data_IF_722722902079
#
_entry.id   IF_722722902079
#
_cell.length_a   1.000
_cell.length_b   1.000
_cell.length_c   1.000
_cell.angle_alpha   90.00
_cell.angle_beta   90.00
_cell.angle_gamma   90.00
#
_symmetry.space_group_name_H-M   'P 1'
#
loop_
_entity.id
_entity.type
_entity.pdbx_description
1 polymer ?
#
# COMPACT_ATOMS: atom_id res chain seq x y z
N UNK A 1 9.56 -16.94 -4.67
CA UNK A 1 9.69 -15.20 -4.22
C UNK A 1 10.20 -14.53 -2.98
N UNK A 2 9.83 -15.00 -1.54
CA UNK A 2 10.02 -14.38 -0.16
C UNK A 2 11.40 -14.94 -0.10
N UNK A 3 12.36 -15.91 -0.36
CA UNK A 3 14.02 -16.41 0.17
C UNK A 3 14.47 -14.96 -1.24
N UNK A 4 14.04 -14.98 -2.37
CA UNK A 4 14.70 -14.41 -3.01
C UNK A 4 15.14 -12.81 -2.78
N UNK A 5 13.42 -12.17 -2.10
CA UNK A 5 13.86 -11.07 -2.05
C UNK A 5 14.36 -10.09 -0.66
N UNK A 6 14.48 -11.61 -0.22
CA UNK A 6 15.43 -11.55 1.18
C UNK A 6 16.93 -11.49 1.30
N UNK A 7 17.85 -12.16 0.36
CA UNK A 7 18.73 -12.33 -0.37
C UNK A 7 19.51 -11.30 -1.50
N UNK A 8 18.74 -10.86 -2.18
CA UNK A 8 19.20 -9.81 -3.64
C UNK A 8 18.43 -8.39 -3.08
N UNK A 9 18.94 -7.81 -2.88
CA UNK A 9 18.67 -6.18 -3.32
C UNK A 9 17.79 -5.84 -4.40
N UNK A 10 18.44 -6.12 -5.73
CA UNK A 10 17.85 -5.76 -6.99
C UNK A 10 16.18 -6.10 -7.27
N UNK A 11 15.84 -7.75 -6.52
CA UNK A 11 15.14 -8.47 -6.57
C UNK A 11 13.88 -7.76 -5.45
N UNK A 12 14.07 -7.37 -4.93
CA UNK A 12 13.56 -6.19 -3.88
C UNK A 12 13.01 -4.89 -4.38
N UNK A 13 13.98 -4.29 -5.00
CA UNK A 13 13.80 -3.31 -5.73
C UNK A 13 13.09 -3.02 -6.69
N UNK A 14 13.13 -4.55 -7.71
CA UNK A 14 11.82 -4.82 -8.72
C UNK A 14 10.30 -5.30 -8.53
N UNK A 15 10.17 -5.72 -7.21
CA UNK A 15 9.07 -5.77 -6.63
C UNK A 15 8.67 -4.73 -5.44
N UNK A 16 9.17 -3.24 -5.35
CA UNK A 16 8.93 -2.71 -4.72
C UNK A 16 8.45 -1.24 -5.73
N UNK A 17 8.91 -1.12 -7.33
CA UNK A 17 8.99 -0.64 -8.27
C UNK A 17 7.78 -0.95 -8.72
N UNK A 18 6.80 -2.29 -8.97
CA UNK A 18 5.92 -2.98 -9.25
C UNK A 18 4.33 -2.01 -8.04
N UNK A 19 4.96 -2.12 -7.06
CA UNK A 19 3.73 -1.90 -5.64
C UNK A 19 3.62 -0.34 -5.76
N UNK A 20 4.57 0.14 -6.48
CA UNK A 20 4.80 1.73 -6.71
C UNK A 20 4.21 2.20 -7.96
N UNK A 21 3.74 1.27 -8.64
CA UNK A 21 2.80 1.43 -10.21
C UNK A 21 1.87 2.06 -10.42
N UNK A 22 1.18 1.90 -8.94
CA UNK A 22 -0.72 2.52 -9.25
C UNK A 22 -0.43 3.64 -8.95
N UNK A 23 0.57 4.64 -8.39
CA UNK A 23 0.96 5.72 -7.62
C UNK A 23 1.02 6.60 -9.04
N UNK A 24 1.58 6.11 -10.37
CA UNK A 24 2.20 6.85 -11.46
C UNK A 24 0.68 6.80 -11.82
N UNK A 25 0.28 8.58 -12.57
CA UNK A 25 -0.82 8.82 -13.44
C UNK A 25 -1.12 7.76 -14.26
N UNK A 26 -1.86 7.41 -14.91
CA UNK A 26 -2.77 6.83 -15.63
C UNK A 26 -1.77 6.36 -17.06
N UNK A 27 -1.21 7.54 -17.61
CA UNK A 27 -0.35 7.70 -19.14
C UNK A 27 0.90 7.66 -18.98
N UNK A 28 1.32 6.99 -17.47
CA UNK A 28 2.88 6.44 -17.38
C UNK A 28 2.59 5.13 -16.75
N UNK A 29 1.67 4.25 -16.17
CA UNK A 29 1.78 3.74 -15.62
C UNK A 29 2.18 2.27 -16.81
N UNK A 30 2.38 2.15 -18.02
CA UNK A 30 2.77 1.10 -18.94
C UNK A 30 4.23 1.29 -18.91
N UNK A 31 4.55 2.76 -19.57
CA UNK A 31 5.88 3.13 -19.60
C UNK A 31 6.58 2.64 -18.25
N UNK A 32 6.23 3.35 -17.37
CA UNK A 32 6.64 2.30 -15.40
C UNK A 32 7.10 0.84 -15.67
N UNK A 33 5.93 -0.22 -16.23
CA UNK A 33 5.73 -1.46 -16.33
C UNK A 33 6.97 -2.09 -17.19
N UNK A 34 7.02 -1.44 -18.48
CA UNK A 34 7.92 -1.67 -19.32
C UNK A 34 9.62 -1.42 -18.75
N UNK A 35 9.88 0.02 -18.40
CA UNK A 35 10.80 0.45 -17.32
C UNK A 35 11.20 -0.66 -16.58
N UNK A 36 10.58 -1.37 -15.64
CA UNK A 36 10.61 -2.25 -14.45
C UNK A 36 11.34 -3.77 -15.29
N UNK A 37 11.11 -3.88 -16.42
CA UNK A 37 11.02 -5.13 -17.18
C UNK A 37 12.81 -5.02 -18.10
N UNK A 38 12.72 -3.81 -18.42
CA UNK A 38 14.14 -3.04 -19.07
C UNK A 38 15.35 -3.25 -17.63
N UNK A 39 14.98 -3.44 -16.61
CA UNK A 39 16.03 -2.80 -15.71
C UNK A 39 15.97 -4.28 -15.24
N UNK A 40 15.11 -5.18 -15.29
CA UNK A 40 15.50 -6.82 -15.10
C UNK A 40 16.27 -7.38 -15.66
N UNK A 41 15.99 -6.94 -17.31
CA UNK A 41 17.11 -7.64 -18.24
C UNK A 41 18.10 -7.02 -17.98
N UNK A 42 18.62 -5.79 -18.04
CA UNK A 42 20.11 -5.27 -18.00
C UNK A 42 20.53 -5.98 -16.90
N UNK A 43 19.76 -6.26 -15.46
CA UNK A 43 20.36 -6.61 -14.25
C UNK A 43 20.65 -8.25 -14.66
N UNK A 44 20.28 -8.87 -15.29
CA UNK A 44 20.12 -10.13 -15.81
C UNK A 44 19.50 -11.19 -14.84
N UNK A 45 18.31 -10.77 -14.46
CA UNK A 45 17.50 -11.52 -13.33
C UNK A 45 16.23 -11.37 -13.82
N UNK A 46 15.85 -11.60 -15.30
CA UNK A 46 14.10 -11.48 -15.84
C UNK A 46 13.28 -13.29 -15.51
N UNK A 47 14.09 -13.77 -15.22
CA UNK A 47 13.49 -15.10 -14.71
C UNK A 47 12.82 -14.94 -13.27
N UNK A 48 13.38 -14.05 -12.27
CA UNK A 48 12.86 -13.38 -11.20
C UNK A 48 11.42 -12.85 -10.62
N UNK A 49 10.97 -12.09 -11.85
CA UNK A 49 10.27 -11.49 -12.03
C UNK A 49 8.99 -11.76 -13.16
N UNK A 50 9.10 -13.09 -13.93
CA UNK A 50 8.43 -13.07 -14.78
C UNK A 50 6.99 -13.39 -14.50
N UNK A 51 7.00 -14.59 -13.23
CA UNK A 51 5.54 -14.82 -12.55
C UNK A 51 4.98 -13.34 -12.36
N UNK A 52 5.60 -12.72 -11.70
CA UNK A 52 5.16 -11.48 -11.26
C UNK A 52 4.50 -10.35 -12.02
N UNK A 53 5.33 -10.55 -13.24
CA UNK A 53 4.83 -9.25 -14.67
C UNK A 53 3.87 -10.60 -15.23
N UNK A 54 3.86 -11.51 -15.71
CA UNK A 54 2.66 -12.09 -15.99
C UNK A 54 1.45 -11.86 -15.15
N UNK A 55 1.03 -12.28 -14.02
CA UNK A 55 0.30 -11.79 -13.01
C UNK A 55 0.07 -10.94 -13.14
N UNK A 56 0.88 -9.47 -13.05
CA UNK A 56 0.14 -8.15 -13.32
C UNK A 56 -0.70 -7.53 -14.25
N UNK A 57 -0.07 -8.58 -16.03
CA UNK A 57 -0.46 -8.23 -17.26
C UNK A 57 -2.07 -8.56 -17.07
N UNK A 58 -2.02 -10.13 -16.60
CA UNK A 58 -3.34 -10.36 -16.47
C UNK A 58 -4.48 -9.42 -15.62
N UNK A 59 -3.59 -9.80 -14.45
CA UNK A 59 -4.69 -9.05 -13.13
C UNK A 59 -5.39 -7.53 -13.44
N UNK A 60 -4.19 -6.88 -14.15
CA UNK A 60 -3.86 -5.67 -13.50
C UNK A 60 -4.49 -4.51 -15.24
N UNK A 61 -3.40 -4.86 -16.32
CA UNK A 61 -3.65 -4.41 -16.95
C UNK A 61 -4.57 -3.65 -17.70
N UNK A 62 -5.92 -5.15 -17.63
CA UNK A 62 -7.46 -5.13 -18.11
C UNK A 62 -8.14 -4.01 -17.31
N UNK A 63 -8.17 -3.51 -16.10
CA UNK A 63 -7.83 -2.77 -14.89
C UNK A 63 -7.42 -1.61 -14.97
N UNK A 64 -6.74 -1.09 -16.01
CA UNK A 64 -5.89 -0.08 -15.54
C UNK A 64 -6.54 1.76 -15.71
N UNK A 65 -7.79 1.77 -15.92
CA UNK A 65 -8.66 2.67 -15.58
C UNK A 65 -8.76 2.97 -14.36
N UNK A 66 -9.18 1.90 -13.97
CA UNK A 66 -9.17 2.15 -12.09
C UNK A 66 -7.95 2.08 -11.15
N UNK A 67 -6.81 1.82 -11.33
CA UNK A 67 -5.60 1.12 -11.37
C UNK A 67 -4.56 2.50 -11.00
N UNK A 68 -4.79 3.38 -11.15
CA UNK A 68 -3.78 4.52 -11.00
C UNK A 68 -4.47 4.91 -9.63
N UNK A 69 -4.27 5.64 -8.31
CA UNK A 69 -4.40 6.17 -7.18
C UNK A 69 -3.48 7.69 -7.51
N UNK A 70 -3.15 8.16 -8.58
CA UNK A 70 -2.15 9.51 -8.06
C UNK A 70 -3.74 10.35 -8.22
N UNK A 71 -2.75 11.06 -7.01
CA UNK A 71 -3.99 12.22 -7.16
C UNK A 71 -5.36 11.80 -6.28
N UNK A 72 -5.53 10.57 -6.12
CA UNK A 72 -6.44 9.78 -4.97
C UNK A 72 -6.43 10.78 -3.75
N UNK A 73 -7.11 10.85 -2.49
CA UNK A 73 -6.78 11.68 -1.62
C UNK A 73 -6.49 10.21 -0.18
N UNK A 74 -7.28 8.96 -0.75
CA UNK A 74 -7.55 7.94 -0.22
C UNK A 74 -6.92 6.98 -1.11
N UNK A 75 -5.01 6.71 -0.99
CA UNK A 75 -4.57 5.79 -2.07
C UNK A 75 -4.13 4.59 -1.02
N UNK A 76 -4.63 4.30 -0.07
CA UNK A 76 -3.85 2.80 0.52
C UNK A 76 -5.53 2.04 0.83
N UNK A 77 -5.65 0.52 1.44
CA UNK A 77 -6.64 0.08 1.77
C UNK A 77 -7.04 -0.10 3.48
N UNK A 78 -6.09 1.12 3.77
CA UNK A 78 -5.77 1.10 5.08
C UNK A 78 -6.77 1.07 6.40
N UNK A 79 -8.25 1.54 5.58
CA UNK A 79 -9.52 1.01 6.14
C UNK A 79 -10.03 -0.22 6.10
N UNK A 80 -9.53 -0.54 5.00
CA UNK A 80 -10.23 -2.41 5.02
C UNK A 80 -9.50 -3.19 5.63
N UNK A 81 -7.95 -2.86 5.74
CA UNK A 81 -7.04 -3.44 6.59
C UNK A 81 -6.80 -3.49 7.90
N UNK A 82 -7.65 -2.01 8.70
CA UNK A 82 -7.84 -1.85 9.71
C UNK A 82 -9.40 -2.60 10.52
N UNK A 83 -10.21 -2.80 9.40
CA UNK A 83 -11.36 -3.27 9.51
C UNK A 83 -11.13 -4.61 9.89
N UNK A 84 -10.59 -5.52 8.83
CA UNK A 84 -10.08 -6.96 9.30
C UNK A 84 -9.24 -6.98 10.01
N UNK A 85 -8.32 -6.24 10.69
CA UNK A 85 -8.00 -6.11 12.37
C UNK A 85 -8.39 -6.29 12.75
N UNK A 86 -9.49 -5.17 12.81
CA UNK A 86 -10.31 -5.12 14.14
C UNK A 86 -11.13 -6.57 14.08
N UNK A 87 -11.71 -6.99 12.92
CA UNK A 87 -12.09 -8.65 13.12
C UNK A 87 -11.27 -9.43 13.20
N UNK A 88 -10.09 -9.79 13.35
CA UNK A 88 -9.18 -10.21 13.73
C UNK A 88 -8.36 -10.60 15.31
N UNK A 89 -8.98 -8.95 15.40
CA UNK A 89 -9.17 -8.82 17.39
C UNK A 89 -10.07 -10.01 18.28
N UNK A 90 -11.31 -9.55 17.70
CA UNK A 90 -12.75 -10.06 18.05
C UNK A 90 -12.27 -11.58 17.61
N UNK A 91 -11.89 -12.44 16.81
CA UNK A 91 -12.14 -13.92 16.30
C UNK A 91 -11.06 -14.24 17.02
N UNK A 92 -9.94 -13.52 17.48
CA UNK A 92 -8.38 -14.67 17.77
C UNK A 92 -8.05 -14.25 18.86
N UNK A 93 -8.75 -13.89 19.61
CA UNK A 93 -8.27 -14.17 21.08
C UNK A 93 -8.06 -14.86 21.80
N UNK A 94 -7.14 -15.09 22.63
CA UNK A 94 -6.05 -16.28 23.38
C UNK A 94 -7.06 -17.56 23.81
N UNK A 95 -8.49 -17.07 24.12
CA UNK A 95 -8.87 -18.07 25.02
C UNK A 95 -10.66 -17.37 23.70
N UNK A 96 -10.63 -17.98 22.79
CA UNK A 96 -12.02 -17.58 21.90
C UNK A 96 -13.15 -18.04 22.57
N UNK A 97 -14.26 -17.39 23.10
CA UNK A 97 -15.93 -17.72 23.70
C UNK A 97 -16.48 -17.01 22.99
N UNK A 98 -17.77 -17.32 22.48
CA UNK A 98 -18.89 -16.71 21.86
C UNK A 98 -19.45 -15.06 21.96
N UNK A 99 -19.00 -14.87 23.40
CA UNK A 99 -19.48 -13.45 24.25
C UNK A 99 -18.55 -12.90 23.51
N UNK A 100 -16.89 -12.89 23.80
CA UNK A 100 -16.08 -12.32 23.24
C UNK A 100 -15.95 -11.77 21.45
N UNK A 101 -16.46 -12.79 20.90
CA UNK A 101 -16.66 -12.63 19.40
C UNK A 101 -18.32 -11.06 19.29
N UNK A 102 -19.03 -12.13 20.17
CA UNK A 102 -20.61 -11.01 19.63
C UNK A 102 -20.30 -9.62 20.89
N UNK A 103 -19.66 -9.11 21.66
CA UNK A 103 -19.13 -8.33 22.07
C UNK A 103 -18.10 -7.25 21.01
N UNK A 104 -16.55 -7.95 20.45
CA UNK A 104 -16.27 -7.20 19.35
C UNK A 104 -17.20 -7.01 18.28
N UNK A 105 -17.73 -7.39 17.79
CA UNK A 105 -18.81 -7.54 16.74
C UNK A 105 -19.33 -6.04 16.71
N UNK A 106 -20.22 -6.31 18.05
CA UNK A 106 -21.23 -4.60 18.56
C UNK A 106 -20.17 -3.57 18.27
N UNK A 107 -18.90 -3.88 19.17
CA UNK A 107 -17.95 -2.71 19.10
C UNK A 107 -17.55 -2.44 17.70
N UNK A 108 -17.63 -3.10 16.54
CA UNK A 108 -17.31 -2.64 15.31
C UNK A 108 -18.31 -2.11 15.04
N UNK A 109 -20.10 -2.69 15.13
CA UNK A 109 -21.35 -1.66 14.43
C UNK A 109 -21.29 -0.42 15.02
N UNK A 110 -20.96 -0.43 16.74
CA UNK A 110 -21.44 1.12 17.12
C UNK A 110 -20.02 1.92 16.29
N UNK A 111 -19.08 1.88 16.15
CA UNK A 111 -18.09 2.14 15.55
C UNK A 111 -18.33 2.56 14.23
N UNK A 112 -18.92 1.94 13.27
CA UNK A 112 -19.56 1.94 12.06
C UNK A 112 -20.69 3.29 11.85
N UNK A 113 -21.19 2.87 13.22
CA UNK A 113 -22.41 3.63 13.72
C UNK A 113 -22.52 4.98 13.30
N UNK A 114 -21.25 5.37 14.29
CA UNK A 114 -20.63 6.67 14.64
C UNK A 114 -20.00 7.50 13.35
N UNK A 115 -19.40 6.40 12.51
CA UNK A 115 -18.69 7.01 11.37
C UNK A 115 -19.95 7.49 10.22
N UNK A 116 -21.01 6.89 10.26
CA UNK A 116 -22.12 6.92 9.22
C UNK A 116 -22.88 8.18 9.85
N UNK A 117 -23.31 8.25 10.86
CA UNK A 117 -23.68 9.74 12.09
C UNK A 117 -22.79 11.16 11.19
N UNK A 118 -21.48 10.42 11.32
CA UNK A 118 -20.49 11.73 10.75
C UNK A 118 -20.83 12.14 9.73
N UNK A 119 -20.77 11.02 8.91
CA UNK A 119 -21.29 11.25 7.24
C UNK A 119 -22.00 11.26 6.33
N UNK A 120 -23.62 11.21 7.33
CA UNK A 120 -24.72 11.75 7.50
C UNK A 120 -25.03 13.18 7.39
N UNK A 121 -24.12 13.60 8.80
CA UNK A 121 -23.77 15.43 8.77
C UNK A 121 -23.14 15.99 7.70
N UNK A 122 -22.52 15.04 6.82
CA UNK A 122 -21.63 15.69 5.48
C UNK A 122 -20.33 16.22 6.23
N UNK A 123 -20.27 15.81 7.36
CA UNK A 123 -18.51 15.64 7.77
C UNK A 123 -18.08 15.18 7.42
N UNK A 124 -16.87 14.56 7.42
CA UNK A 124 -15.56 14.33 6.74
C UNK A 124 -15.58 13.42 7.92
N UNK A 125 -15.57 12.07 8.06
CA UNK A 125 -15.08 10.88 9.06
C UNK A 125 -13.34 10.97 8.69
N UNK A 126 -12.63 11.97 9.31
CA UNK A 126 -11.40 12.37 9.59
C UNK A 126 -10.66 11.14 10.36
N UNK A 127 -10.19 10.17 9.96
CA UNK A 127 -9.67 9.22 10.89
C UNK A 127 -7.91 10.21 11.11
N UNK A 128 -7.71 10.31 11.84
CA UNK A 128 -6.42 10.98 12.29
C UNK A 128 -5.23 10.16 11.55
N UNK A 129 -4.77 11.16 10.47
CA UNK A 129 -3.32 10.25 10.10
C UNK A 129 -1.77 10.36 10.79
N UNK A 130 -1.33 9.43 10.81
CA UNK A 130 -0.15 10.03 11.32
C UNK A 130 0.63 11.17 10.68
N UNK A 131 1.49 11.69 11.36
CA UNK A 131 2.66 12.98 10.87
C UNK A 131 3.30 11.97 9.49
N UNK A 132 3.78 11.05 9.54
CA UNK A 132 4.43 10.25 8.49
C UNK A 132 3.79 9.82 7.34
N UNK A 133 2.49 9.68 7.53
CA UNK A 133 1.62 9.13 6.31
C UNK A 133 1.40 10.40 5.53
N UNK A 134 0.77 11.54 6.33
CA UNK A 134 1.26 13.10 5.61
C UNK A 134 2.52 13.37 4.99
N UNK A 135 3.58 13.41 5.33
CA UNK A 135 4.39 13.38 4.85
C UNK A 135 5.20 12.77 3.47
N UNK A 136 4.59 11.54 3.64
CA UNK A 136 4.65 10.84 2.45
C UNK A 136 4.10 11.02 1.16
N UNK A 137 2.54 11.48 1.50
CA UNK A 137 1.24 11.46 0.52
C UNK A 137 2.45 13.03 -0.18
N UNK A 138 2.65 14.16 0.87
CA UNK A 138 3.30 15.37 0.04
C UNK A 138 4.59 14.51 -0.77
N UNK A 139 5.31 13.71 -0.39
CA UNK A 139 6.56 13.54 -1.10
C UNK A 139 5.88 12.93 -2.39
N UNK A 140 4.82 12.15 -2.46
CA UNK A 140 4.34 11.23 -3.43
C UNK A 140 3.69 12.96 -4.86
N UNK A 141 3.26 13.68 -4.46
CA UNK A 141 2.44 14.22 -4.48
C UNK A 141 3.44 15.60 -5.31
N UNK A 142 4.68 15.77 -4.58
CA UNK A 142 5.96 16.41 -5.19
C UNK A 142 6.54 15.68 -6.59
N UNK A 143 6.79 14.41 -6.28
CA UNK A 143 7.08 13.48 -7.06
C UNK A 143 6.28 13.28 -8.38
N UNK A 144 5.16 13.34 -8.55
CA UNK A 144 4.20 13.01 -9.76
C UNK A 144 4.40 14.61 -10.42
N UNK A 145 4.61 15.59 -9.41
CA UNK A 145 4.30 16.84 -10.27
C UNK A 145 5.42 17.04 -10.77
N UNK A 146 6.75 16.47 -10.43
CA UNK A 146 8.31 16.48 -11.16
C UNK A 146 8.12 15.37 -12.48
N UNK A 147 7.38 14.66 -12.17
CA UNK A 147 7.08 13.66 -13.39
C UNK A 147 6.31 14.27 -14.46
N UNK A 148 4.92 14.87 -14.02
CA UNK A 148 4.19 15.92 -15.41
C UNK A 148 4.97 16.94 -15.83
N UNK A 149 5.94 17.55 -15.12
CA UNK A 149 6.54 18.61 -15.29
C UNK A 149 7.80 18.10 -16.43
N UNK A 150 7.98 16.83 -16.58
CA UNK A 150 9.18 16.13 -17.12
C UNK A 150 10.96 16.44 -16.47
N UNK A 151 10.63 16.92 -15.59
CA UNK A 151 11.81 16.94 -14.94
C UNK A 151 12.61 15.85 -14.23
N UNK A 152 11.97 15.07 -13.80
CA UNK A 152 12.16 13.14 -13.56
C UNK A 152 11.33 12.46 -14.65
N UNK A 153 12.45 11.32 -14.41
CA UNK A 153 11.98 10.15 -15.71
C UNK A 153 11.42 8.76 -14.50
N UNK A 154 10.07 8.63 -15.36
CA UNK A 154 9.67 7.18 -15.07
C UNK A 154 10.37 6.69 -13.97
N UNK A 155 11.76 6.13 -14.56
CA UNK A 155 12.47 5.33 -13.91
C UNK A 155 13.33 6.01 -12.64
N UNK A 156 13.38 7.51 -12.37
CA UNK A 156 13.60 8.19 -11.28
C UNK A 156 12.50 7.54 -10.36
N UNK A 157 11.28 8.23 -10.86
CA UNK A 157 9.94 7.79 -10.03
C UNK A 157 9.77 6.85 -9.06
N UNK A 158 9.90 5.92 -10.20
CA UNK A 158 9.80 4.16 -9.66
C UNK A 158 10.65 3.97 -8.33
N UNK A 159 12.02 4.85 -8.65
CA UNK A 159 12.98 4.30 -7.40
C UNK A 159 12.33 5.06 -6.63
N UNK A 160 12.11 6.71 -6.45
CA UNK A 160 12.25 7.38 -5.24
C UNK A 160 11.12 7.16 -4.37
N UNK A 161 9.70 6.80 -4.83
CA UNK A 161 8.65 6.78 -4.52
C UNK A 161 8.71 5.19 -3.89
N UNK A 162 9.31 4.35 -4.52
CA UNK A 162 9.32 3.03 -3.82
C UNK A 162 9.78 2.95 -2.50
N UNK A 163 11.12 4.56 -2.02
CA UNK A 163 11.48 4.12 -0.66
C UNK A 163 10.26 4.79 0.21
N UNK A 164 9.77 5.73 -0.42
CA UNK A 164 8.32 6.14 0.66
C UNK A 164 7.61 4.76 1.26
N UNK A 165 7.34 3.90 0.27
CA UNK A 165 6.51 2.77 0.56
C UNK A 165 7.96 1.58 1.35
N UNK A 166 8.96 1.94 1.32
CA UNK A 166 9.67 1.19 2.20
C UNK A 166 9.31 1.62 4.25
N UNK A 167 9.65 3.03 4.47
CA UNK A 167 9.18 3.60 5.47
C UNK A 167 7.62 3.13 5.82
N UNK A 168 6.55 3.10 4.77
CA UNK A 168 5.41 2.49 5.58
C UNK A 168 5.26 1.10 5.70
N UNK A 169 6.14 0.31 4.80
CA UNK A 169 5.92 -1.38 5.38
C UNK A 169 6.32 -1.61 6.72
N UNK A 170 7.62 -0.98 6.55
CA UNK A 170 9.14 -1.55 7.68
C UNK A 170 8.09 -0.60 8.81
N UNK A 171 6.97 -0.22 9.36
CA UNK A 171 6.28 1.07 10.37
C UNK A 171 4.89 -0.16 10.41
N UNK A 172 4.75 -1.06 9.33
CA UNK A 172 3.32 -2.28 9.40
C UNK A 172 4.04 -3.03 10.19
N UNK A 173 5.03 -4.01 9.63
CA UNK A 173 6.13 -4.78 10.49
C UNK A 173 6.36 -4.64 11.44
N UNK A 174 6.86 -2.95 11.71
CA UNK A 174 7.65 -3.08 12.95
C UNK A 174 6.53 -2.95 14.22
N UNK A 175 5.18 -2.49 14.11
CA UNK A 175 3.98 -1.88 14.79
C UNK A 175 3.51 -3.40 15.55
N UNK A 176 3.95 -4.51 14.93
CA UNK A 176 3.97 -5.87 15.56
C UNK A 176 4.44 -6.19 17.25
N UNK A 177 5.66 -4.82 16.68
CA UNK A 177 6.28 -5.24 18.24
C UNK A 177 5.60 -4.00 19.68
N UNK A 178 4.42 -3.98 19.93
CA UNK A 178 3.62 -3.38 20.63
C UNK A 178 4.53 -4.56 22.06
N UNK A 179 5.62 -3.44 22.85
CA UNK A 179 5.98 -3.96 24.36
C UNK A 179 4.90 -4.40 25.03
N UNK A 180 5.05 -5.47 25.53
CA UNK A 180 4.04 -5.70 26.62
C UNK A 180 4.44 -4.45 28.02
N UNK A 181 3.42 -3.83 28.29
CA UNK A 181 3.31 -3.24 29.15
C UNK A 181 2.91 -4.21 30.51
N UNK A 182 3.89 -4.55 31.17
CA UNK A 182 3.95 -5.38 32.61
C UNK A 182 2.73 -4.60 33.00
N UNK A 183 1.29 -4.97 33.62
CA UNK A 183 0.61 -4.66 34.33
C UNK A 183 1.54 -6.06 35.81
#
# INVERSE_FOLDING_TARGET
>A
MARAIRRFSIVRRLVRSFCVLPLLPQNFIMKGFRSILRLALKKNVPGVITGLASYWLHTWRPKLHILSVSGCEDRTTNCCECDNRMLQDAVREKRPNVWNFIDGVREMEDTTQQDLHVLRKKKKAVRRRSVSAVANDETIRVLTQELKDKHISVASFLKDASYTIVKALNRGLNGKKKIRRNI
#
